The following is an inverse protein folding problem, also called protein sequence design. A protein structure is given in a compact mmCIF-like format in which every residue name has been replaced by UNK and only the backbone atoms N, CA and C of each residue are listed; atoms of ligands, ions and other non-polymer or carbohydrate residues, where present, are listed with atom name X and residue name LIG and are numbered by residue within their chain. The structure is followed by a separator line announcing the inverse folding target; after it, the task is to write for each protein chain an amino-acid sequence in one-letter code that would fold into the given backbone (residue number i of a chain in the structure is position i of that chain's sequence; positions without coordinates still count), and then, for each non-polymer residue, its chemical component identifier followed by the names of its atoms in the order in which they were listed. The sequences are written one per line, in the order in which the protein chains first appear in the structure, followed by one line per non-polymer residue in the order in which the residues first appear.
data_IF_986892484143
#
_entry.id   IF_986892484143
#
_cell.length_a   1.000
_cell.length_b   1.000
_cell.length_c   1.000
_cell.angle_alpha   90.00
_cell.angle_beta   90.00
_cell.angle_gamma   90.00
#
_symmetry.space_group_name_H-M   'P 1'
#
loop_
_entity.id
_entity.type
_entity.pdbx_description
1 polymer ?
#
# COMPACT_ATOMS: atom_id res chain seq x y z
N UNK A 1 15.20 -16.35 42.36
CA UNK A 1 15.91 -16.13 40.68
C UNK A 1 14.42 -15.92 39.63
N UNK A 2 14.90 -15.31 38.67
CA UNK A 2 13.52 -15.05 38.09
C UNK A 2 13.90 -15.48 36.69
N UNK A 3 13.11 -16.34 36.40
CA UNK A 3 12.97 -17.31 35.39
C UNK A 3 12.22 -16.04 34.12
N UNK A 4 13.77 -16.35 32.98
CA UNK A 4 13.07 -15.78 31.43
C UNK A 4 11.76 -16.03 31.03
N UNK A 5 11.00 -14.77 30.85
CA UNK A 5 9.89 -15.31 30.37
C UNK A 5 10.29 -15.46 28.59
N UNK A 6 9.29 -16.32 27.79
CA UNK A 6 9.65 -16.83 26.87
C UNK A 6 9.26 -15.19 25.64
N UNK A 7 10.19 -15.28 24.92
CA UNK A 7 10.21 -14.19 23.76
C UNK A 7 9.37 -14.42 22.30
N UNK A 8 8.40 -14.26 22.57
CA UNK A 8 7.95 -14.27 20.90
C UNK A 8 9.30 -13.56 19.64
N UNK A 9 8.79 -14.54 18.62
CA UNK A 9 9.82 -13.70 17.93
C UNK A 9 9.05 -13.59 16.47
N UNK A 10 9.02 -11.96 16.50
CA UNK A 10 7.97 -11.76 15.08
C UNK A 10 8.77 -12.00 13.81
N UNK A 11 8.73 -12.82 12.51
CA UNK A 11 9.59 -12.66 11.60
C UNK A 11 9.20 -11.44 10.17
N UNK A 12 8.14 -10.92 10.54
CA UNK A 12 7.92 -10.14 9.17
C UNK A 12 6.35 -9.47 9.19
N UNK A 13 5.91 -9.25 8.00
CA UNK A 13 4.32 -8.92 8.14
C UNK A 13 4.00 -9.82 6.67
N UNK A 14 2.87 -10.38 7.20
CA UNK A 14 2.38 -11.20 6.59
C UNK A 14 1.56 -10.65 5.43
N UNK A 15 0.41 -9.57 5.74
CA UNK A 15 -0.58 -8.67 5.00
C UNK A 15 -1.29 -7.60 6.18
N UNK A 16 -1.32 -6.89 5.13
CA UNK A 16 -2.27 -5.34 5.82
C UNK A 16 -3.68 -5.38 5.54
N UNK A 17 -4.43 -5.05 5.92
CA UNK A 17 -6.20 -5.16 5.47
C UNK A 17 -6.33 -3.74 5.45
N UNK A 18 -6.95 -3.37 4.21
CA UNK A 18 -7.49 -1.68 4.25
C UNK A 18 -9.10 -2.36 3.68
N UNK A 19 -9.57 -1.08 4.32
CA UNK A 19 -10.94 -0.74 3.77
C UNK A 19 -10.97 -0.10 2.87
N UNK A 20 -12.29 -0.45 1.83
CA UNK A 20 -12.17 0.34 0.71
C UNK A 20 -14.08 0.56 0.02
N UNK A 21 -14.22 1.75 -0.14
CA UNK A 21 -15.54 1.83 -0.53
C UNK A 21 -16.03 0.81 -2.01
N UNK A 22 -15.12 0.93 -2.60
CA UNK A 22 -15.46 0.08 -4.38
C UNK A 22 -14.44 -0.95 -4.31
N UNK A 23 -14.81 -2.10 -4.24
CA UNK A 23 -13.65 -3.27 -4.49
C UNK A 23 -12.60 -3.37 -5.96
N UNK A 24 -13.54 -2.96 -7.06
CA UNK A 24 -13.19 -2.93 -7.98
C UNK A 24 -12.39 -2.15 -8.62
N UNK A 25 -12.62 -0.49 -8.07
CA UNK A 25 -12.20 0.65 -8.45
C UNK A 25 -10.66 0.46 -7.81
N UNK A 26 -10.52 0.05 -6.31
CA UNK A 26 -9.37 -0.12 -5.54
C UNK A 26 -8.20 -1.62 -6.35
N UNK A 27 -8.87 -2.95 -6.96
CA UNK A 27 -8.55 -3.26 -7.67
C UNK A 27 -7.43 -3.42 -8.81
N UNK A 28 -8.29 -2.28 -9.62
CA UNK A 28 -7.89 -1.52 -10.72
C UNK A 28 -6.73 -0.35 -9.99
N UNK A 29 -6.57 -0.24 -9.35
CA UNK A 29 -5.51 0.54 -8.53
C UNK A 29 -4.25 0.00 -8.53
N UNK A 30 -4.63 -1.12 -7.07
CA UNK A 30 -3.19 -1.80 -6.67
C UNK A 30 -2.71 -2.44 -8.17
N UNK A 31 -3.69 -2.99 -8.93
CA UNK A 31 -2.90 -4.04 -9.82
C UNK A 31 -2.52 -3.43 -11.08
N UNK A 32 -3.01 -2.77 -11.71
CA UNK A 32 -3.16 -1.73 -13.18
C UNK A 32 -2.09 -0.68 -12.75
N UNK A 33 -1.93 0.05 -11.72
CA UNK A 33 -1.01 1.18 -11.37
C UNK A 33 -0.29 0.65 -10.66
N UNK A 34 -0.25 -0.16 -10.29
CA UNK A 34 1.08 -0.30 -8.79
C UNK A 34 1.66 -1.95 -9.52
N UNK A 35 0.84 -2.80 -10.03
CA UNK A 35 1.39 -3.75 -10.67
C UNK A 35 1.42 -4.98 -9.84
N UNK A 36 0.37 -4.96 -8.51
CA UNK A 36 0.13 -6.33 -7.32
C UNK A 36 -0.58 -7.02 -8.58
N UNK A 37 -0.24 -8.39 -8.37
CA UNK A 37 -0.96 -9.48 -8.57
C UNK A 37 -2.18 -10.03 -7.70
N UNK A 38 -2.83 -10.96 -7.73
CA UNK A 38 -4.13 -11.34 -7.06
C UNK A 38 -3.51 -13.04 -6.15
N UNK A 39 -3.51 -13.09 -5.15
CA UNK A 39 -3.27 -14.18 -4.48
C UNK A 39 -4.48 -14.66 -4.03
N UNK A 40 -5.58 -14.38 -3.75
CA UNK A 40 -6.97 -14.93 -4.11
C UNK A 40 -8.19 -14.14 -3.58
N UNK A 41 -9.09 -14.39 -3.88
CA UNK A 41 -10.19 -13.52 -3.44
C UNK A 41 -11.62 -14.07 -3.47
N UNK A 42 -12.74 -13.01 -2.82
CA UNK A 42 -13.79 -13.73 -2.75
C UNK A 42 -14.93 -12.57 -3.21
N UNK A 43 -15.87 -12.57 -2.69
CA UNK A 43 -17.04 -11.52 -3.09
C UNK A 43 -16.56 -10.02 -2.68
N UNK A 44 -16.31 -10.30 -1.19
CA UNK A 44 -15.85 -8.91 -0.87
C UNK A 44 -14.30 -8.51 -0.19
N UNK A 45 -13.21 -10.15 -0.69
CA UNK A 45 -12.20 -9.76 -0.04
C UNK A 45 -11.29 -9.72 -1.42
N UNK A 46 -10.28 -8.75 -1.41
CA UNK A 46 -9.50 -9.56 -2.13
C UNK A 46 -7.56 -9.25 -1.58
N UNK A 47 -6.82 -10.67 -2.02
CA UNK A 47 -5.51 -10.29 -1.31
C UNK A 47 -4.91 -10.45 -2.33
N UNK A 48 -3.48 -9.17 -2.23
CA UNK A 48 -2.84 -9.34 -3.67
C UNK A 48 -0.98 -8.91 -3.27
N UNK A 49 -1.05 -9.89 -3.93
CA UNK A 49 0.52 -10.07 -3.64
C UNK A 49 1.47 -8.93 -4.24
N UNK A 50 2.23 -8.36 -3.37
CA UNK A 50 3.38 -7.14 -3.19
C UNK A 50 4.66 -7.44 -2.96
N UNK A 51 5.14 -8.22 -3.94
CA UNK A 51 6.44 -8.76 -3.79
C UNK A 51 6.03 -10.17 -2.63
N UNK A 52 6.75 -10.49 -1.80
CA UNK A 52 6.58 -11.90 -1.19
C UNK A 52 5.33 -11.32 0.02
N UNK A 53 4.68 -10.14 0.41
CA UNK A 53 4.06 -9.66 1.37
C UNK A 53 2.96 -9.86 0.87
N UNK A 54 1.56 -9.41 1.43
CA UNK A 54 0.73 -9.32 0.70
C UNK A 54 -0.16 -7.70 1.13
N UNK A 55 -1.23 -7.58 0.46
CA UNK A 55 -2.03 -6.31 0.87
C UNK A 55 -3.45 -6.50 0.25
N UNK A 56 -4.47 -6.67 1.57
CA UNK A 56 -5.91 -7.11 1.32
C UNK A 56 -6.51 -5.96 1.44
N UNK A 57 -7.74 -5.96 0.24
CA UNK A 57 -8.91 -5.23 0.36
C UNK A 57 -10.18 -5.94 0.50
N UNK A 58 -10.35 -5.12 1.80
CA UNK A 58 -11.74 -5.66 2.51
C UNK A 58 -13.26 -4.54 1.64
N UNK A 59 -14.15 -4.71 1.29
CA UNK A 59 -14.93 -4.01 0.92
C UNK A 59 -15.85 -3.56 2.23
N UNK A 60 -15.80 -2.37 2.35
CA UNK A 60 -16.06 -1.46 3.45
C UNK A 60 -17.63 -1.52 3.88
N UNK A 61 -18.27 -1.65 2.50
CA UNK A 61 -20.08 -1.45 1.93
C UNK A 61 -20.78 -2.40 2.85
N UNK A 62 -19.90 -3.49 2.72
CA UNK A 62 -20.60 -4.93 3.23
C UNK A 62 -21.45 -5.00 4.59
N UNK A 63 -20.55 -4.26 5.81
CA UNK A 63 -20.79 -3.95 7.11
C UNK A 63 -21.04 -2.32 7.64
N UNK A 64 -21.16 -1.97 6.51
CA UNK A 64 -21.21 -0.56 6.76
C UNK A 64 -20.37 -0.15 7.61
N UNK A 65 -18.78 -0.32 7.16
CA UNK A 65 -17.57 0.10 7.86
C UNK A 65 -17.18 1.57 7.57
N UNK A 66 -16.97 2.32 8.41
CA UNK A 66 -16.03 3.47 8.40
C UNK A 66 -15.12 3.40 8.22
N UNK A 67 -14.40 4.46 7.09
CA UNK A 67 -12.76 4.24 6.28
C UNK A 67 -12.44 5.46 7.14
N UNK A 68 -11.24 5.37 7.66
CA UNK A 68 -10.71 6.62 8.57
C UNK A 68 -9.11 6.03 8.30
N UNK A 69 -8.98 6.47 6.62
CA UNK A 69 -7.58 6.26 6.35
C UNK A 69 -7.04 7.67 6.68
N UNK A 70 -5.98 7.36 6.73
CA UNK A 70 -4.69 7.83 7.11
C UNK A 70 -4.71 8.70 8.37
N UNK A 71 -5.00 7.69 9.37
CA UNK A 71 -5.48 7.87 11.01
C UNK A 71 -4.70 7.20 11.52
N UNK A 72 -4.65 5.96 11.92
CA UNK A 72 -3.47 5.71 12.81
C UNK A 72 -2.54 4.67 11.78
N UNK A 73 -2.84 4.70 10.36
CA UNK A 73 -1.83 4.19 9.44
C UNK A 73 -1.81 5.27 8.49
N UNK A 74 -0.49 6.08 9.09
CA UNK A 74 -0.18 7.41 8.20
C UNK A 74 0.20 6.71 6.66
N UNK A 75 0.96 6.58 6.54
CA UNK A 75 1.18 5.59 5.40
C UNK A 75 1.81 4.29 5.06
N UNK A 76 1.60 3.84 3.67
CA UNK A 76 2.84 2.29 3.52
C UNK A 76 3.76 3.05 2.36
N UNK A 77 4.50 2.73 3.24
CA UNK A 77 5.70 2.44 1.81
C UNK A 77 6.57 1.51 1.24
N UNK A 78 6.43 1.35 -0.25
CA UNK A 78 6.20 0.17 -1.01
C UNK A 78 7.21 0.07 -1.93
N UNK A 79 7.85 -1.01 -1.93
CA UNK A 79 9.66 -0.80 -2.46
C UNK A 79 8.99 -1.34 -4.01
N UNK A 80 9.45 -0.53 -5.16
CA UNK A 80 9.34 -0.62 -6.44
C UNK A 80 10.11 -1.04 -7.03
N UNK A 81 9.99 -1.64 -8.78
CA UNK A 81 11.51 -2.21 -9.08
C UNK A 81 12.22 -0.91 -9.89
N UNK A 82 13.08 -1.04 -9.87
CA UNK A 82 13.91 -0.14 -10.35
C UNK A 82 13.72 1.07 -11.29
N UNK A 83 13.12 2.23 -11.26
CA UNK A 83 12.65 3.04 -12.25
C UNK A 83 13.16 4.26 -11.71
N UNK A 84 12.87 5.23 -12.66
CA UNK A 84 13.13 6.83 -12.14
C UNK A 84 12.08 6.99 -11.06
N UNK A 85 12.11 7.67 -10.34
CA UNK A 85 10.94 8.72 -9.46
C UNK A 85 10.20 9.50 -10.68
N UNK A 86 10.98 9.98 -11.31
CA UNK A 86 10.04 11.26 -12.24
C UNK A 86 9.30 10.23 -13.32
N UNK A 87 9.25 9.04 -13.61
CA UNK A 87 8.80 8.24 -14.96
C UNK A 87 7.91 7.53 -13.60
N UNK A 88 7.80 6.64 -12.55
CA UNK A 88 6.46 6.60 -11.82
C UNK A 88 5.69 7.73 -11.37
N UNK A 89 6.20 9.12 -10.93
CA UNK A 89 5.13 9.68 -11.11
C UNK A 89 4.60 10.91 -12.16
N UNK A 90 5.45 10.74 -13.24
CA UNK A 90 4.78 11.02 -14.42
C UNK A 90 3.52 9.93 -14.57
N UNK A 91 3.58 8.46 -14.26
CA UNK A 91 2.73 7.38 -14.86
C UNK A 91 1.77 8.09 -13.45
N UNK A 92 1.53 7.73 -12.39
CA UNK A 92 0.49 8.00 -11.12
C UNK A 92 0.11 9.37 -11.51
N UNK A 93 0.85 10.56 -12.00
CA UNK A 93 -0.14 11.75 -12.78
C UNK A 93 -1.11 11.96 -14.04
N UNK A 94 -0.42 10.58 -14.67
CA UNK A 94 -1.46 10.35 -16.14
C UNK A 94 -2.27 9.91 -15.47
N UNK A 95 -2.50 9.10 -14.16
CA UNK A 95 -3.99 8.25 -14.19
C UNK A 95 -5.09 9.71 -13.25
N UNK A 96 -4.43 10.92 -12.89
CA UNK A 96 -5.27 11.91 -12.41
C UNK A 96 -4.61 12.34 -11.17
N UNK A 97 -3.86 11.74 -10.31
CA UNK A 97 -3.72 11.23 -9.14
C UNK A 97 -2.24 12.19 -8.70
N UNK A 98 -2.67 13.51 -7.84
CA UNK A 98 -1.83 14.12 -7.09
C UNK A 98 -0.97 13.44 -6.41
N UNK A 99 0.44 14.16 -6.98
CA UNK A 99 1.33 13.30 -5.58
C UNK A 99 2.23 14.51 -4.48
N UNK A 100 2.60 14.04 -4.14
CA UNK A 100 2.83 15.14 -2.89
C UNK A 100 4.93 14.70 -2.82
N UNK A 101 5.78 15.38 -2.29
CA UNK A 101 7.09 15.35 -2.62
C UNK A 101 7.61 16.10 -1.30
N UNK A 102 8.91 15.77 -1.22
CA UNK A 102 9.61 16.85 -0.52
C UNK A 102 10.67 17.79 -1.11
N UNK A 103 10.53 19.29 -0.61
CA UNK A 103 10.91 20.36 -1.33
C UNK A 103 12.78 20.05 -1.48
N UNK A 104 13.40 19.53 -2.31
CA UNK A 104 14.88 19.22 -2.62
C UNK A 104 14.94 18.03 -2.64
N UNK A 105 14.03 16.86 -2.64
CA UNK A 105 14.23 15.42 -2.17
C UNK A 105 13.48 14.87 -3.38
N UNK A 106 13.72 14.64 -4.66
CA UNK A 106 13.62 13.62 -5.55
C UNK A 106 13.17 12.68 -5.81
N UNK A 107 13.37 11.85 -4.11
CA UNK A 107 13.27 10.14 -3.82
C UNK A 107 11.83 10.59 -3.18
N UNK A 108 11.23 11.51 -3.03
CA UNK A 108 10.38 11.76 -1.61
C UNK A 108 9.01 11.59 -2.71
N UNK A 109 8.58 10.50 -3.02
CA UNK A 109 7.29 10.36 -3.39
C UNK A 109 6.00 9.80 -3.02
N UNK A 110 4.99 10.41 -2.55
CA UNK A 110 4.35 10.31 -1.80
C UNK A 110 2.49 10.17 -2.94
N UNK A 111 1.55 9.61 -2.78
CA UNK A 111 0.27 9.59 -3.21
C UNK A 111 -0.77 8.93 -2.58
N UNK A 112 -1.90 8.79 -2.66
CA UNK A 112 -3.23 8.60 -2.06
C UNK A 112 -4.14 7.66 -3.02
N UNK A 113 -4.13 6.06 -2.25
CA UNK A 113 -5.13 5.27 -2.82
C UNK A 113 -6.84 6.00 -3.12
N UNK A 114 -7.70 5.23 -3.69
CA UNK A 114 -8.93 5.94 -4.07
C UNK A 114 -9.52 6.49 -2.61
N UNK A 115 -9.44 5.83 -1.90
CA UNK A 115 -9.60 5.78 -0.45
C UNK A 115 -9.64 6.51 0.63
N UNK A 116 -8.16 7.43 -0.08
CA UNK A 116 -7.60 8.31 1.01
C UNK A 116 -6.63 7.83 1.76
N UNK A 117 -6.16 5.89 1.48
CA UNK A 117 -5.07 5.47 2.14
C UNK A 117 -3.66 6.23 2.06
N UNK A 118 -2.59 6.76 2.70
CA UNK A 118 -1.28 7.31 2.44
C UNK A 118 -0.77 6.32 1.66
N UNK A 119 0.61 6.52 0.46
CA UNK A 119 1.49 5.67 -0.06
C UNK A 119 3.03 6.10 -0.19
N UNK A 120 3.83 5.53 -0.44
CA UNK A 120 5.12 6.07 -0.56
C UNK A 120 5.74 4.91 -1.73
N UNK A 121 6.23 5.39 -2.10
CA UNK A 121 7.30 4.86 -3.52
C UNK A 121 8.80 5.12 -3.24
N UNK A 122 9.40 3.74 -3.11
CA UNK A 122 10.97 3.71 -2.99
C UNK A 122 11.46 2.58 -3.77
N UNK A 123 12.38 2.46 -4.44
CA UNK A 123 13.28 1.60 -4.69
C UNK A 123 14.22 1.06 -3.93
N UNK A 124 14.54 -0.35 -3.87
CA UNK A 124 15.96 -0.67 -3.51
C UNK A 124 16.86 -0.20 -4.19
N UNK A 125 17.90 0.11 -3.12
CA UNK A 125 19.95 0.04 -3.29
C UNK A 125 18.91 2.23 -3.14
N UNK A 126 17.76 2.33 -2.78
CA UNK A 126 18.01 4.50 -2.36
C UNK A 126 18.55 4.36 -1.15
N UNK A 127 19.95 5.51 -0.82
CA UNK A 127 20.34 5.84 -0.55
C UNK A 127 19.34 6.36 0.62
N UNK A 128 19.29 6.38 2.57
CA UNK A 128 18.58 7.04 3.24
C UNK A 128 19.27 7.91 3.92
#
# INVERSE_FOLDING_TARGET
MVQAKLRIKTTGIDHVVLWVKDLERSKRFYIDLLGMTIAHESEWQTFLWCGTQQIALFDATRRDHEIHAATELNHMALLMEPASYEEAKARIEEEGITTRGRQGDPTCLYFDDPDGHGLQLLYKGHDE
#
